data_IF_761690291185
#
_entry.id   IF_761690291185
#
_cell.length_a   1.000
_cell.length_b   1.000
_cell.length_c   1.000
_cell.angle_alpha   90.00
_cell.angle_beta   90.00
_cell.angle_gamma   90.00
#
_symmetry.space_group_name_H-M   'P 1'
#
loop_
_entity.id
_entity.type
_entity.pdbx_description
1 polymer ?
#
# COMPACT_ATOMS: atom_id res chain seq x y z
N UNK A 1 -19.05 13.44 -11.99
CA UNK A 1 -18.01 13.64 -13.65
C UNK A 1 -17.41 14.61 -13.93
N UNK A 2 -17.98 16.21 -13.88
CA UNK A 2 -16.91 17.30 -13.92
C UNK A 2 -15.68 17.55 -12.93
N UNK A 3 -16.50 17.17 -11.74
CA UNK A 3 -15.67 17.63 -10.30
C UNK A 3 -14.58 17.33 -10.30
N UNK A 4 -15.02 15.49 -10.81
CA UNK A 4 -13.97 14.46 -11.11
C UNK A 4 -12.92 14.67 -12.10
N UNK A 5 -13.22 15.29 -13.33
CA UNK A 5 -12.30 15.82 -14.35
C UNK A 5 -11.62 16.95 -13.84
N UNK A 6 -11.75 18.29 -13.47
CA UNK A 6 -11.78 19.04 -12.58
C UNK A 6 -9.94 18.60 -11.54
N UNK A 7 -10.42 17.94 -10.80
CA UNK A 7 -9.80 17.00 -9.77
C UNK A 7 -8.26 16.64 -10.69
N UNK A 8 -8.77 15.88 -11.73
CA UNK A 8 -7.70 15.02 -12.46
C UNK A 8 -7.14 15.87 -13.22
N UNK A 9 -7.44 17.19 -13.75
CA UNK A 9 -6.74 17.83 -14.71
C UNK A 9 -5.79 18.46 -13.53
N UNK A 10 -6.34 19.16 -12.54
CA UNK A 10 -5.44 19.54 -11.16
C UNK A 10 -4.05 18.94 -10.87
N UNK A 11 -4.31 17.53 -10.95
CA UNK A 11 -3.28 17.19 -10.16
C UNK A 11 -2.10 16.25 -11.39
N UNK A 12 -3.02 16.05 -12.87
CA UNK A 12 -2.04 16.46 -14.38
C UNK A 12 -1.10 17.40 -14.37
N UNK A 13 -1.84 18.69 -13.96
CA UNK A 13 -0.97 20.18 -14.13
C UNK A 13 0.41 20.12 -12.58
N UNK A 14 -0.03 19.17 -11.48
CA UNK A 14 1.08 19.51 -10.60
C UNK A 14 1.81 18.74 -10.90
N UNK A 15 1.47 17.14 -11.54
CA UNK A 15 2.95 16.01 -11.87
C UNK A 15 3.42 16.59 -13.09
N UNK A 16 2.64 17.92 -14.22
CA UNK A 16 3.44 18.15 -15.15
C UNK A 16 4.78 19.51 -14.77
N UNK A 17 4.81 19.66 -13.39
CA UNK A 17 6.06 20.31 -12.76
C UNK A 17 6.97 19.23 -11.95
N UNK A 18 6.62 18.05 -11.98
CA UNK A 18 7.76 16.65 -11.47
C UNK A 18 8.56 16.31 -12.60
N UNK A 19 8.82 16.79 -13.46
CA UNK A 19 9.13 16.65 -14.84
C UNK A 19 10.72 16.33 -13.88
N UNK A 20 11.32 15.06 -14.45
CA UNK A 20 13.32 14.93 -14.73
C UNK A 20 14.14 16.20 -15.53
N UNK A 21 14.67 16.63 -15.13
CA UNK A 21 15.47 17.85 -15.72
C UNK A 21 16.31 17.48 -16.72
N UNK A 22 16.99 15.84 -16.56
CA UNK A 22 17.57 15.10 -17.76
C UNK A 22 16.90 13.81 -17.67
N UNK A 23 16.04 13.37 -18.51
CA UNK A 23 15.95 11.72 -18.38
C UNK A 23 17.74 10.94 -19.29
N UNK A 24 17.79 10.01 -18.25
CA UNK A 24 18.59 9.38 -18.92
C UNK A 24 18.15 7.91 -19.79
N UNK A 25 18.28 8.20 -20.92
CA UNK A 25 18.02 7.53 -22.30
C UNK A 25 18.62 6.83 -22.94
N UNK A 26 18.58 5.33 -23.42
CA UNK A 26 19.56 4.70 -24.59
C UNK A 26 19.38 5.13 -25.78
N UNK A 27 20.67 5.79 -26.94
CA UNK A 27 20.00 6.27 -27.99
C UNK A 27 19.96 4.52 -28.53
N UNK A 28 20.44 3.57 -28.11
CA UNK A 28 20.63 2.09 -28.92
C UNK A 28 19.81 0.98 -28.94
N UNK A 29 18.77 1.98 -28.43
CA UNK A 29 17.03 0.74 -27.69
C UNK A 29 17.08 -0.33 -28.82
N UNK A 30 17.53 -0.78 -30.40
CA UNK A 30 17.28 -1.39 -31.08
C UNK A 30 18.37 -2.62 -30.64
N UNK A 31 19.55 -2.64 -29.92
CA UNK A 31 19.83 -3.39 -29.98
C UNK A 31 19.34 -4.50 -28.21
N UNK A 32 18.21 -4.07 -27.84
CA UNK A 32 17.80 -4.64 -26.75
C UNK A 32 16.74 -5.50 -27.51
N UNK A 33 16.19 -7.04 -26.99
CA UNK A 33 14.84 -7.88 -27.38
C UNK A 33 14.14 -7.10 -26.32
N UNK A 34 13.58 -5.71 -26.73
CA UNK A 34 12.23 -5.41 -26.12
C UNK A 34 11.28 -6.04 -25.60
N UNK A 35 10.79 -7.19 -26.83
CA UNK A 35 9.83 -8.04 -26.93
C UNK A 35 9.72 -9.14 -26.20
N UNK A 36 11.14 -9.15 -25.20
CA UNK A 36 11.29 -10.18 -24.13
C UNK A 36 11.06 -9.78 -22.57
N UNK A 37 10.77 -8.38 -22.90
CA UNK A 37 10.39 -7.99 -21.12
C UNK A 37 8.43 -7.57 -21.49
N UNK A 38 8.25 -8.32 -20.25
CA UNK A 38 6.86 -8.31 -19.62
C UNK A 38 6.56 -7.66 -18.18
N UNK A 39 5.66 -6.87 -18.21
CA UNK A 39 4.83 -6.70 -16.66
C UNK A 39 3.49 -6.58 -16.66
N UNK A 40 3.05 -7.46 -15.75
CA UNK A 40 1.47 -7.85 -15.65
C UNK A 40 1.35 -7.61 -14.19
N UNK A 41 0.10 -6.36 -14.13
CA UNK A 41 -0.32 -6.22 -12.73
C UNK A 41 -1.26 -7.24 -12.49
N UNK A 42 -0.83 -8.06 -10.77
CA UNK A 42 -2.09 -9.16 -10.60
C UNK A 42 -3.17 -8.58 -10.10
N UNK A 43 -4.66 -9.21 -10.19
CA UNK A 43 -5.66 -9.07 -9.85
C UNK A 43 -5.53 -8.30 -8.18
N UNK A 44 -6.19 -7.42 -7.45
CA UNK A 44 -6.29 -6.89 -6.35
C UNK A 44 -6.45 -8.56 -5.27
N UNK A 45 -5.52 -8.63 -4.29
CA UNK A 45 -5.89 -9.79 -3.17
C UNK A 45 -7.60 -9.28 -2.78
N UNK A 46 -8.08 -8.11 -2.88
CA UNK A 46 -9.74 -7.91 -2.09
C UNK A 46 -10.44 -8.10 -3.18
N UNK A 47 -10.63 -8.07 -4.38
CA UNK A 47 -11.43 -8.00 -5.40
C UNK A 47 -11.28 -8.75 -6.27
N UNK A 48 -10.54 -8.96 -6.57
CA UNK A 48 -9.66 -10.23 -7.50
C UNK A 48 -9.87 -9.20 -8.88
N UNK A 49 -9.98 -7.88 -9.19
CA UNK A 49 -9.83 -7.28 -10.30
C UNK A 49 -8.43 -6.33 -10.35
N UNK A 50 -8.51 -5.63 -11.30
CA UNK A 50 -7.37 -4.36 -11.11
C UNK A 50 -7.76 -3.04 -9.93
N UNK A 51 -8.95 -3.17 -9.47
CA UNK A 51 -9.27 -1.67 -8.96
C UNK A 51 -8.88 -2.58 -7.45
N UNK A 52 -8.00 -1.78 -6.65
CA UNK A 52 -7.22 -1.50 -5.61
C UNK A 52 -8.16 -0.76 -4.68
N UNK A 53 -8.08 -0.51 -3.45
CA UNK A 53 -8.68 0.05 -2.50
C UNK A 53 -7.45 1.16 -1.86
N UNK A 54 -7.47 1.99 -1.54
CA UNK A 54 -6.29 2.96 -1.40
C UNK A 54 -5.36 2.42 0.22
N UNK A 55 -3.90 2.32 -0.63
CA UNK A 55 -2.97 1.77 0.40
C UNK A 55 -3.11 0.30 0.77
N UNK A 56 -3.86 -0.73 -0.02
CA UNK A 56 -4.11 -2.05 -0.55
C UNK A 56 -2.64 -2.12 -1.46
N UNK A 57 -1.78 -3.51 -1.27
CA UNK A 57 -0.60 -3.56 -1.88
C UNK A 57 -1.04 -4.07 -3.54
N UNK A 58 0.20 -3.47 -4.61
CA UNK A 58 -0.11 -3.87 -5.91
C UNK A 58 0.77 -5.15 -5.99
N UNK A 59 1.05 -6.03 -6.54
CA UNK A 59 1.99 -6.81 -6.87
C UNK A 59 2.28 -7.01 -8.17
N UNK A 60 3.19 -6.76 -8.70
CA UNK A 60 3.66 -6.83 -10.28
C UNK A 60 3.93 -8.23 -10.90
N UNK A 61 3.99 -9.50 -11.31
CA UNK A 61 4.36 -10.12 -11.55
C UNK A 61 5.44 -9.55 -13.34
N UNK A 62 6.94 -9.43 -13.15
CA UNK A 62 7.50 -9.48 -14.44
C UNK A 62 8.15 -10.44 -15.09
N UNK A 63 8.67 -10.25 -16.22
CA UNK A 63 9.58 -11.10 -17.38
C UNK A 63 11.12 -10.01 -17.56
N UNK A 64 11.83 -10.07 -18.06
CA UNK A 64 12.69 -10.00 -18.78
C UNK A 64 13.70 -11.21 -19.33
N UNK A 65 14.68 -10.79 -20.50
CA UNK A 65 15.49 -11.30 -20.60
C UNK A 65 16.71 -12.22 -20.30
N UNK A 66 17.73 -13.26 -20.16
CA UNK A 66 18.36 -13.22 -19.14
C UNK A 66 19.65 -12.56 -19.08
N UNK A 67 19.57 -11.76 -20.29
CA UNK A 67 21.21 -10.60 -19.94
C UNK A 67 20.53 -9.52 -19.71
N UNK A 68 19.40 -8.94 -18.74
CA UNK A 68 19.15 -8.09 -18.54
C UNK A 68 19.36 -7.44 -17.02
N UNK A 69 19.51 -6.36 -17.23
CA UNK A 69 20.43 -5.46 -16.16
C UNK A 69 20.05 -5.61 -14.79
N UNK A 70 21.05 -5.61 -14.16
CA UNK A 70 20.54 -5.87 -12.36
C UNK A 70 19.74 -4.21 -11.70
N UNK A 71 20.34 -3.62 -13.04
CA UNK A 71 19.21 -2.04 -12.59
C UNK A 71 18.17 -2.04 -13.37
N UNK A 72 17.68 -2.85 -13.35
CA UNK A 72 16.09 -2.75 -13.87
C UNK A 72 15.23 -2.34 -12.77
N UNK A 73 14.16 -1.84 -13.23
CA UNK A 73 13.24 -1.39 -12.10
C UNK A 73 11.54 -1.10 -12.80
N UNK A 74 11.06 -1.05 -12.07
CA UNK A 74 9.74 -1.10 -12.15
C UNK A 74 8.88 0.49 -11.62
N UNK A 75 8.33 1.25 -12.63
CA UNK A 75 7.51 2.42 -11.43
C UNK A 75 5.72 2.41 -11.49
N UNK A 76 5.42 3.02 -10.55
CA UNK A 76 3.80 3.57 -10.75
C UNK A 76 3.76 5.29 -11.94
N UNK A 77 2.62 5.08 -12.42
CA UNK A 77 2.34 6.61 -12.57
C UNK A 77 0.83 6.75 -13.42
N UNK A 78 1.24 8.16 -12.67
CA UNK A 78 -0.70 8.44 -13.22
C UNK A 78 -0.88 8.19 -14.94
N UNK A 79 -2.29 7.60 -14.95
CA UNK A 79 -2.56 7.51 -16.55
C UNK A 79 -2.44 8.91 -16.96
N UNK A 80 -2.14 9.14 -18.22
CA UNK A 80 -1.41 10.43 -19.04
C UNK A 80 -0.39 11.53 -18.69
N UNK A 81 0.16 11.11 -17.27
CA UNK A 81 1.32 11.74 -16.48
C UNK A 81 2.41 11.97 -17.71
N UNK A 82 2.86 10.51 -18.28
CA UNK A 82 3.40 10.60 -19.26
C UNK A 82 3.10 10.36 -20.65
N UNK A 83 3.13 11.42 -21.78
CA UNK A 83 2.59 11.62 -22.84
C UNK A 83 3.62 10.50 -24.07
N UNK A 84 4.50 9.98 -23.82
CA UNK A 84 5.31 8.52 -24.15
C UNK A 84 5.19 7.65 -23.96
N UNK A 85 4.85 6.67 -24.39
CA UNK A 85 5.21 5.20 -23.76
C UNK A 85 6.35 4.44 -24.14
N UNK A 86 7.48 4.86 -24.63
CA UNK A 86 8.27 4.28 -25.01
C UNK A 86 9.53 5.17 -24.33
N UNK A 87 9.25 6.15 -23.52
CA UNK A 87 10.50 7.05 -22.46
C UNK A 87 9.43 7.61 -21.54
N UNK A 88 9.91 7.29 -20.22
CA UNK A 88 9.73 8.45 -19.21
C UNK A 88 9.96 9.67 -19.19
N UNK A 89 9.28 10.18 -18.51
CA UNK A 89 9.53 11.71 -18.46
C UNK A 89 9.49 12.37 -17.09
N UNK A 90 8.56 11.79 -16.35
CA UNK A 90 7.76 12.55 -15.21
C UNK A 90 8.71 11.60 -14.35
N UNK A 91 8.91 11.97 -12.73
CA UNK A 91 9.15 11.34 -11.92
C UNK A 91 8.28 10.57 -10.82
N UNK A 92 8.61 9.36 -10.92
CA UNK A 92 7.43 8.22 -10.30
C UNK A 92 7.16 9.12 -8.52
N UNK A 93 7.97 9.67 -8.24
CA UNK A 93 7.99 10.16 -6.67
C UNK A 93 8.47 9.29 -5.74
N UNK A 94 9.24 8.06 -5.59
CA UNK A 94 9.64 7.10 -4.79
C UNK A 94 8.59 5.93 -5.28
N UNK A 95 7.63 5.45 -5.97
CA UNK A 95 6.61 5.05 -6.18
C UNK A 95 7.45 4.23 -7.64
N UNK A 96 8.96 3.56 -6.95
CA UNK A 96 9.39 2.75 -8.05
C UNK A 96 9.74 1.41 -7.01
N UNK A 97 9.90 0.00 -7.44
CA UNK A 97 11.00 -0.91 -7.00
C UNK A 97 11.97 -1.43 -7.79
N UNK A 98 13.11 -2.00 -7.79
CA UNK A 98 13.96 -2.51 -8.59
C UNK A 98 13.46 -3.84 -8.59
N UNK A 99 14.29 -4.35 -9.79
CA UNK A 99 13.34 -5.78 -10.43
C UNK A 99 14.16 -6.66 -9.32
N UNK A 100 15.26 -7.02 -8.79
CA UNK A 100 15.85 -7.80 -8.53
C UNK A 100 16.53 -7.32 -6.89
N UNK A 101 15.18 -6.61 -6.65
CA UNK A 101 15.48 -6.04 -4.83
C UNK A 101 15.94 -7.05 -3.39
N UNK A 102 15.64 -8.13 -4.04
CA UNK A 102 16.53 -9.23 -2.72
C UNK A 102 17.83 -9.15 -3.00
N UNK A 103 18.45 -9.00 -4.17
CA UNK A 103 19.87 -9.10 -4.36
C UNK A 103 20.74 -7.64 -3.83
N UNK A 104 19.92 -6.78 -3.36
CA UNK A 104 20.27 -5.34 -2.52
C UNK A 104 19.77 -5.27 -1.76
N UNK A 105 20.79 -4.76 -0.41
CA UNK A 105 20.78 -3.71 0.48
C UNK A 105 20.46 -2.46 0.25
N UNK A 106 19.62 -1.64 -0.11
CA UNK A 106 19.54 -0.49 -0.95
C UNK A 106 20.58 -0.29 -1.52
N UNK A 107 21.67 0.06 -1.76
CA UNK A 107 22.83 0.65 -2.29
C UNK A 107 23.74 -1.28 -2.39
N UNK A 108 23.56 -1.39 -1.83
CA UNK A 108 24.91 -2.68 -1.31
C UNK A 108 24.17 -4.25 -2.09
N UNK A 109 24.87 -4.47 -2.81
CA UNK A 109 24.42 -5.88 -3.82
C UNK A 109 24.97 -6.54 -2.35
N UNK A 110 23.85 -7.74 -2.39
CA UNK A 110 24.05 -8.77 -1.20
C UNK A 110 24.98 -10.24 -1.53
N UNK A 111 25.36 -10.19 -2.88
CA UNK A 111 26.21 -10.96 -3.80
C UNK A 111 25.63 -12.68 -3.85
N UNK A 112 24.41 -12.79 -3.78
CA UNK A 112 23.52 -13.94 -3.75
C UNK A 112 23.79 -14.34 -5.05
N UNK A 113 24.55 -15.71 -5.47
CA UNK A 113 25.18 -16.29 -6.28
C UNK A 113 23.90 -16.99 -6.66
N UNK A 114 23.34 -16.23 -7.74
CA UNK A 114 22.25 -17.29 -8.63
C UNK A 114 22.51 -18.64 -9.11
N UNK A 115 22.03 -19.84 -8.55
CA UNK A 115 22.05 -20.95 -9.32
C UNK A 115 21.86 -20.83 -11.16
N UNK A 116 22.85 -21.23 -11.75
CA UNK A 116 22.74 -21.46 -13.06
C UNK A 116 21.45 -22.48 -13.32
N UNK A 117 20.63 -21.95 -13.73
CA UNK A 117 19.31 -22.77 -14.01
C UNK A 117 19.76 -23.05 -15.35
N UNK A 118 19.48 -24.14 -15.53
CA UNK A 118 19.77 -24.70 -17.06
C UNK A 118 18.25 -24.50 -17.69
N UNK A 119 18.20 -23.92 -19.01
CA UNK A 119 17.32 -23.90 -19.85
C UNK A 119 16.13 -22.83 -19.62
N UNK A 120 16.68 -21.35 -19.29
CA UNK A 120 15.65 -20.61 -19.20
C UNK A 120 16.33 -19.45 -20.20
N UNK A 121 15.66 -18.98 -21.47
CA UNK A 121 15.98 -17.54 -22.07
C UNK A 121 15.70 -16.29 -21.38
N UNK A 122 14.86 -16.29 -19.83
CA UNK A 122 13.67 -15.50 -19.71
C UNK A 122 14.26 -15.53 -18.22
N UNK A 123 14.16 -14.39 -17.18
CA UNK A 123 13.84 -14.32 -16.01
C UNK A 123 12.73 -13.81 -15.90
N UNK A 124 12.02 -14.18 -14.90
CA UNK A 124 10.80 -13.61 -14.19
C UNK A 124 10.76 -13.60 -12.76
N UNK A 125 10.09 -12.55 -12.10
CA UNK A 125 9.99 -12.33 -10.07
C UNK A 125 8.21 -11.59 -10.43
N UNK A 126 8.51 -11.60 -9.16
CA UNK A 126 7.23 -10.59 -8.53
C UNK A 126 7.49 -9.14 -8.10
N UNK A 127 7.26 -8.20 -7.85
CA UNK A 127 7.77 -6.58 -7.02
C UNK A 127 6.21 -6.21 -6.15
N UNK A 128 6.32 -6.37 -5.15
CA UNK A 128 5.12 -5.75 -4.79
C UNK A 128 5.17 -4.30 -3.85
N UNK A 129 4.31 -3.38 -4.39
CA UNK A 129 4.54 -1.88 -3.65
C UNK A 129 3.56 -2.05 -2.75
N UNK A 130 4.02 -1.31 -1.63
CA UNK A 130 3.31 -1.15 -0.21
C UNK A 130 3.72 -0.04 0.21
N UNK A 131 2.90 0.77 1.10
CA UNK A 131 3.95 1.82 1.98
C UNK A 131 3.86 2.98 1.35
N UNK A 132 5.45 3.18 1.24
CA UNK A 132 5.63 4.44 0.61
C UNK A 132 5.44 4.37 -0.54
N UNK A 133 6.07 3.18 -1.52
CA UNK A 133 5.93 3.07 -3.03
C UNK A 133 4.64 3.18 -3.54
N UNK A 134 3.24 3.16 -2.84
CA UNK A 134 2.16 3.29 -3.54
C UNK A 134 1.97 4.57 -3.56
N UNK A 135 1.00 4.42 -4.38
CA UNK A 135 0.32 6.02 -4.66
C UNK A 135 -0.87 5.69 -3.84
N UNK A 136 -0.55 7.18 -3.05
CA UNK A 136 -1.83 7.86 -1.64
C UNK A 136 -2.92 8.44 -2.59
N UNK A 137 -2.78 8.63 -3.30
CA UNK A 137 -3.94 8.93 -4.00
C UNK A 137 -4.66 8.27 -5.22
N UNK A 138 -6.14 8.38 -5.54
CA UNK A 138 -6.86 8.10 -6.39
C UNK A 138 -7.09 8.08 -7.72
N UNK A 139 -7.28 7.37 -8.47
CA UNK A 139 -7.15 7.62 -9.68
C UNK A 139 -7.01 6.03 -10.69
N UNK A 140 -6.53 6.42 -11.93
CA UNK A 140 -5.80 5.25 -12.86
C UNK A 140 -4.76 5.47 -12.73
N UNK A 141 -3.98 4.50 -12.64
CA UNK A 141 -1.92 4.16 -13.05
C UNK A 141 -1.82 3.50 -13.66
N UNK A 142 -0.49 2.77 -14.32
CA UNK A 142 0.20 2.49 -14.98
C UNK A 142 0.74 1.84 -14.62
N UNK A 143 1.57 0.64 -14.72
CA UNK A 143 2.91 0.45 -14.65
C UNK A 143 3.84 0.63 -15.91
N UNK A 144 5.33 0.95 -15.54
CA UNK A 144 5.91 1.18 -16.52
C UNK A 144 7.35 0.01 -16.29
N UNK A 145 8.10 -0.86 -17.01
CA UNK A 145 9.81 -1.54 -16.78
C UNK A 145 10.47 -0.69 -17.49
N UNK A 146 11.96 -0.39 -16.81
CA UNK A 146 12.35 0.19 -17.37
C UNK A 146 13.38 -0.47 -17.34
N UNK A 147 14.40 -0.27 -18.29
CA UNK A 147 15.68 -1.07 -18.04
C UNK A 147 17.12 0.06 -17.72
N UNK A 148 18.15 -0.54 -16.63
CA UNK A 148 19.16 -0.16 -16.67
C UNK A 148 19.60 0.98 -15.98
N UNK A 149 18.47 1.66 -14.90
CA UNK A 149 18.27 2.92 -14.26
C UNK A 149 18.07 4.15 -14.96
N UNK A 150 17.80 3.74 -16.31
CA UNK A 150 17.54 4.62 -17.49
C UNK A 150 16.00 4.90 -17.24
N UNK A 151 15.16 5.64 -18.34
CA UNK A 151 14.04 5.69 -18.64
C UNK A 151 13.48 5.49 -19.53
N UNK A 152 14.16 4.33 -20.28
CA UNK A 152 13.76 3.53 -21.45
C UNK A 152 12.29 2.56 -20.88
N UNK A 153 11.72 2.84 -21.84
CA UNK A 153 10.17 2.00 -21.01
C UNK A 153 10.04 0.82 -21.76
N UNK A 154 10.45 -0.61 -21.33
CA UNK A 154 10.24 -1.74 -22.20
C UNK A 154 9.02 -2.49 -22.46
N UNK A 155 8.21 -2.30 -21.43
CA UNK A 155 6.83 -2.93 -21.42
C UNK A 155 6.06 -1.77 -20.00
N UNK A 156 4.35 -2.01 -20.66
CA UNK A 156 3.85 -1.35 -19.78
C UNK A 156 2.83 -1.96 -19.34
N UNK A 157 2.03 -2.00 -18.43
CA UNK A 157 0.78 -2.56 -18.01
C UNK A 157 -0.10 -1.65 -17.51
N UNK A 158 -1.52 -1.92 -17.65
CA UNK A 158 -2.66 -1.07 -17.04
C UNK A 158 -3.99 -0.65 -18.07
N UNK A 159 -4.83 0.23 -17.47
CA UNK A 159 -4.94 1.04 -16.75
C UNK A 159 -5.23 -0.26 -14.82
N UNK A 160 -4.72 0.20 -13.81
CA UNK A 160 -5.08 -0.09 -12.50
C UNK A 160 -5.85 0.77 -11.90
N UNK A 161 -6.99 1.10 -11.22
CA UNK A 161 -7.81 1.83 -10.62
C UNK A 161 -7.71 1.26 -9.11
N UNK A 162 -7.22 2.74 -8.54
CA UNK A 162 -7.54 3.34 -6.86
C UNK A 162 -8.47 4.09 -7.03
N UNK A 163 -9.25 3.55 -5.56
CA UNK A 163 -10.65 3.72 -5.43
C UNK A 163 -10.43 3.99 -3.49
N UNK A 164 -11.34 4.91 -3.02
CA UNK A 164 -11.95 4.21 -1.66
C UNK A 164 -13.47 4.38 -1.75
N UNK A 165 -14.11 3.81 -0.70
CA UNK A 165 -15.07 3.72 -0.15
C UNK A 165 -15.36 4.75 0.10
N UNK A 166 -17.00 5.59 -0.37
CA UNK A 166 -17.19 6.70 0.43
C UNK A 166 -18.69 6.08 0.96
N UNK A 167 -19.18 6.40 2.10
CA UNK A 167 -20.27 5.74 2.77
C UNK A 167 -21.43 6.62 2.73
N UNK A 168 -22.58 6.11 2.72
CA UNK A 168 -23.85 6.43 1.95
C UNK A 168 -24.03 7.58 2.71
N UNK A 169 -23.90 7.31 4.33
CA UNK A 169 -24.42 7.89 5.61
C UNK A 169 -23.16 7.99 6.29
N UNK A 170 -23.49 9.33 6.95
CA UNK A 170 -22.29 10.33 7.82
C UNK A 170 -22.81 9.71 9.25
N UNK A 171 -22.60 8.64 9.88
CA UNK A 171 -22.94 8.50 11.20
C UNK A 171 -21.34 8.10 11.92
N UNK A 172 -21.39 7.59 13.50
CA UNK A 172 -20.62 7.65 13.59
C UNK A 172 -20.34 6.18 13.38
N UNK A 173 -20.92 5.29 13.27
CA UNK A 173 -20.59 3.54 12.84
C UNK A 173 -20.07 3.41 11.51
N UNK A 174 -20.56 4.53 10.53
CA UNK A 174 -20.22 4.24 9.41
C UNK A 174 -18.80 4.86 9.16
N UNK A 175 -18.68 5.59 9.54
CA UNK A 175 -17.24 6.84 10.08
C UNK A 175 -16.07 5.72 10.26
N UNK A 176 -16.50 5.14 11.40
CA UNK A 176 -15.34 4.43 12.16
C UNK A 176 -15.49 2.99 11.39
N UNK A 177 -16.43 2.54 10.93
CA UNK A 177 -16.11 1.13 9.64
C UNK A 177 -14.97 2.01 8.84
N UNK A 178 -15.16 2.68 7.97
CA UNK A 178 -14.41 3.49 6.84
C UNK A 178 -12.75 3.50 7.00
N UNK A 179 -12.84 4.21 8.85
CA UNK A 179 -11.48 4.41 9.18
C UNK A 179 -10.73 3.07 9.65
N UNK A 180 -11.91 2.18 10.26
CA UNK A 180 -11.53 0.63 10.53
C UNK A 180 -10.52 -0.08 9.19
N UNK A 181 -10.81 0.51 7.99
CA UNK A 181 -10.68 -0.50 6.87
C UNK A 181 -9.19 0.58 6.25
N UNK A 182 -9.57 1.86 6.15
CA UNK A 182 -8.45 2.64 6.04
C UNK A 182 -7.21 2.13 6.37
N UNK A 183 -7.02 3.13 7.99
CA UNK A 183 -6.20 3.46 8.91
C UNK A 183 -4.88 2.32 8.90
N UNK A 184 -5.47 0.54 9.37
CA UNK A 184 -4.56 -0.31 9.29
C UNK A 184 -3.78 -0.21 7.93
N UNK A 185 -4.29 -0.05 6.23
CA UNK A 185 -3.51 -0.06 5.23
C UNK A 185 -2.55 1.54 5.57
N UNK A 186 -2.71 2.43 6.34
CA UNK A 186 -1.76 3.26 6.66
C UNK A 186 -1.01 3.28 7.39
N UNK A 187 -0.86 2.34 8.10
CA UNK A 187 0.09 1.96 9.27
C UNK A 187 0.90 0.40 8.84
N UNK A 188 0.63 0.91 7.62
CA UNK A 188 1.41 -1.01 6.55
C UNK A 188 0.61 -2.00 6.93
N UNK A 189 -0.40 -2.01 7.59
CA UNK A 189 -0.56 -3.78 8.15
C UNK A 189 -0.19 -4.03 9.47
N UNK A 190 0.95 -3.21 10.15
CA UNK A 190 1.76 -3.46 11.07
C UNK A 190 0.84 -3.82 12.58
N UNK A 191 0.89 -5.13 12.82
CA UNK A 191 0.28 -5.99 13.88
C UNK A 191 0.40 -4.69 15.33
N UNK A 192 1.58 -4.29 15.14
CA UNK A 192 1.57 -3.32 16.68
C UNK A 192 0.72 -2.08 16.95
N UNK A 193 1.27 -1.94 15.60
CA UNK A 193 0.34 -0.46 15.38
C UNK A 193 -1.20 0.22 15.00
N UNK A 194 -1.68 -1.11 14.72
CA UNK A 194 -3.14 -1.40 14.34
C UNK A 194 -3.80 -1.18 15.33
N UNK A 195 -5.04 -0.61 15.29
CA UNK A 195 -6.22 -0.90 16.44
C UNK A 195 -6.42 -2.13 17.20
N UNK A 196 -7.01 -2.95 17.86
CA UNK A 196 -7.21 -4.07 18.23
C UNK A 196 -8.74 -4.59 17.81
N UNK A 197 -9.81 -3.33 17.84
CA UNK A 197 -10.83 -3.64 16.87
C UNK A 197 -10.69 -4.20 15.69
N UNK A 198 -9.29 -3.45 15.01
CA UNK A 198 -9.27 -4.24 13.40
C UNK A 198 -9.00 -5.46 13.60
N UNK A 199 -8.41 -6.25 14.35
CA UNK A 199 -8.04 -7.73 14.17
C UNK A 199 -9.08 -8.40 14.21
N UNK A 200 -8.64 -9.34 13.02
CA UNK A 200 -10.14 -10.39 13.46
C UNK A 200 -9.87 -11.30 14.66
N UNK A 201 -10.93 -11.71 15.09
CA UNK A 201 -11.43 -12.53 16.54
C UNK A 201 -10.77 -13.53 16.03
N UNK A 202 -9.36 -13.89 16.62
CA UNK A 202 -8.97 -15.04 17.28
C UNK A 202 -9.50 -16.06 17.59
N UNK A 203 -9.73 -17.53 16.47
CA UNK A 203 -10.66 -18.18 17.34
C UNK A 203 -9.76 -19.17 18.52
N UNK A 204 -9.56 -18.43 19.66
CA UNK A 204 -9.05 -19.07 20.84
C UNK A 204 -10.20 -19.71 21.88
N UNK A 205 -10.45 -20.93 21.28
CA UNK A 205 -11.03 -22.15 22.63
C UNK A 205 -12.29 -22.74 21.96
N UNK A 206 -12.43 -23.70 21.54
CA UNK A 206 -13.20 -24.77 21.54
C UNK A 206 -12.40 -26.40 21.14
N UNK A 207 -10.99 -26.37 21.74
CA UNK A 207 -10.53 -28.00 21.72
C UNK A 207 -11.58 -28.52 23.07
N UNK A 208 -12.53 -28.59 22.75
CA UNK A 208 -13.13 -29.62 23.35
C UNK A 208 -12.78 -31.10 22.84
N UNK A 209 -11.61 -31.82 23.62
CA UNK A 209 -11.09 -32.93 23.06
C UNK A 209 -12.42 -34.06 23.91
N UNK A 210 -13.51 -34.59 22.88
CA UNK A 210 -13.85 -35.78 23.80
C UNK A 210 -12.84 -37.10 23.34
N UNK A 211 -12.31 -37.34 24.70
CA UNK A 211 -11.78 -39.02 24.98
C UNK A 211 -12.15 -38.77 26.41
N UNK A 212 -13.31 -40.45 26.28
CA UNK A 212 -13.77 -41.00 27.31
C UNK A 212 -12.57 -41.77 27.72
N UNK A 213 -12.75 -42.38 29.04
CA UNK A 213 -12.54 -43.28 30.25
C UNK A 213 -11.31 -43.41 31.11
N UNK A 214 -11.74 -42.50 32.42
CA UNK A 214 -11.44 -43.45 34.00
C UNK A 214 -10.00 -43.39 34.48
N UNK A 215 -9.84 -43.47 35.71
CA UNK A 215 -8.86 -43.49 36.55
C UNK A 215 -7.57 -43.92 37.02
N UNK A 216 -6.55 -43.49 37.12
CA UNK A 216 -6.09 -44.04 38.29
C UNK A 216 -4.90 -43.16 39.21
N UNK A 217 -4.25 -43.42 40.18
CA UNK A 217 -3.80 -42.33 41.28
C UNK A 217 -2.32 -42.08 40.85
N UNK A 218 -1.44 -41.10 41.20
CA UNK A 218 -0.57 -40.90 42.54
C UNK A 218 0.05 -39.96 42.39
N UNK A 219 0.43 -39.47 43.82
CA UNK A 219 1.82 -38.46 43.94
C UNK A 219 2.16 -37.21 43.67
N UNK A 220 1.77 -35.73 43.96
CA UNK A 220 3.20 -35.43 44.62
C UNK A 220 4.25 -34.78 43.06
N UNK A 221 4.25 -33.81 42.47
CA UNK A 221 5.28 -32.09 43.52
C UNK A 221 4.91 -31.26 42.32
N UNK A 222 5.64 -29.77 42.74
CA UNK A 222 5.04 -28.44 42.34
C UNK A 222 5.72 -28.08 41.12
N UNK A 223 4.99 -27.45 40.51
CA UNK A 223 5.87 -26.05 39.95
C UNK A 223 4.90 -25.02 39.74
N UNK A 224 4.57 -23.91 40.48
CA UNK A 224 3.81 -22.62 40.26
C UNK A 224 4.57 -22.19 38.87
N UNK A 225 4.35 -22.33 37.97
CA UNK A 225 4.68 -21.65 36.60
C UNK A 225 3.59 -20.48 36.56
N UNK A 226 3.89 -19.25 37.01
CA UNK A 226 3.06 -18.02 37.26
C UNK A 226 3.92 -18.10 35.05
N UNK A 227 2.73 -17.55 34.48
CA UNK A 227 3.45 -17.25 33.15
C UNK A 227 3.02 -15.39 33.33
N UNK A 228 4.35 -14.55 33.13
CA UNK A 228 4.36 -13.21 33.53
C UNK A 228 4.36 -12.69 32.44
N UNK A 229 3.09 -12.77 31.30
CA UNK A 229 3.00 -12.00 30.48
C UNK A 229 2.30 -11.57 29.35
N UNK A 230 0.50 -11.55 30.48
CA UNK A 230 -0.69 -11.36 29.65
C UNK A 230 -1.36 -9.62 30.92
N UNK A 231 -0.62 -9.29 31.13
CA UNK A 231 -1.21 -8.03 32.33
C UNK A 231 -1.02 -6.50 30.88
N UNK A 232 0.03 -6.72 29.56
CA UNK A 232 0.15 -4.96 29.12
C UNK A 232 -1.37 -5.14 28.43
N UNK A 233 -2.54 -6.08 28.33
CA UNK A 233 -2.96 -6.09 26.69
C UNK A 233 -4.76 -5.17 27.58
N UNK A 234 -4.66 -5.15 28.85
CA UNK A 234 -6.28 -5.39 29.61
C UNK A 234 -6.44 -3.57 29.65
N UNK A 235 -5.68 -2.73 29.61
CA UNK A 235 -6.04 -1.15 29.79
C UNK A 235 -5.70 -0.68 28.07
N UNK A 236 -5.92 -0.84 27.53
CA UNK A 236 -5.62 -0.39 25.83
C UNK A 236 -6.98 -0.28 25.58
N UNK A 237 -7.47 1.12 25.19
CA UNK A 237 -8.14 1.03 24.35
C UNK A 237 -8.35 0.35 22.81
N UNK A 238 -9.48 -0.62 22.60
CA UNK A 238 -9.58 -1.16 21.30
C UNK A 238 -9.32 -0.49 20.24
N UNK A 239 -9.22 0.88 20.03
CA UNK A 239 -9.59 1.87 18.68
C UNK A 239 -8.50 2.68 19.28
N UNK A 240 -7.25 2.43 19.80
CA UNK A 240 -6.31 3.30 20.05
C UNK A 240 -5.26 2.24 18.49
N UNK A 241 -4.21 3.44 18.03
CA UNK A 241 -3.27 2.84 17.45
C UNK A 241 -1.82 3.96 17.99
N UNK A 242 -0.83 3.22 17.03
CA UNK A 242 0.20 4.28 16.97
C UNK A 242 1.12 4.41 15.55
N UNK A 243 2.03 5.37 15.64
CA UNK A 243 2.91 5.32 14.38
C UNK A 243 4.15 5.00 14.66
N UNK A 244 5.01 4.70 13.88
CA UNK A 244 6.75 4.50 13.71
C UNK A 244 6.99 5.79 13.09
N UNK A 245 6.16 6.29 12.26
CA UNK A 245 6.82 7.93 11.58
C UNK A 245 5.64 8.56 10.86
N UNK A 246 5.91 10.26 10.72
CA UNK A 246 4.85 11.15 10.50
C UNK A 246 4.58 10.47 8.93
N UNK A 247 5.03 9.89 8.05
CA UNK A 247 4.93 9.32 6.93
C UNK A 247 3.19 8.65 7.02
N UNK A 248 3.43 7.88 8.64
CA UNK A 248 1.72 7.09 8.13
C UNK A 248 0.86 8.07 8.32
N UNK A 249 0.99 8.96 9.66
CA UNK A 249 -0.53 10.30 10.02
C UNK A 249 -0.47 11.07 8.80
N UNK A 250 0.50 11.15 8.10
CA UNK A 250 0.06 12.17 6.50
C UNK A 250 -0.78 10.71 5.42
N UNK A 251 -0.60 9.75 5.50
CA UNK A 251 -1.29 9.02 4.72
C UNK A 251 -2.94 9.12 5.22
N UNK A 252 -2.91 8.63 6.52
CA UNK A 252 -4.24 8.89 7.17
C UNK A 252 -4.93 10.32 6.80
N UNK A 253 -4.38 11.44 6.62
CA UNK A 253 -4.97 12.72 6.10
C UNK A 253 -5.63 12.86 4.76
N UNK A 254 -4.24 12.03 3.87
CA UNK A 254 -4.49 11.96 2.34
C UNK A 254 -5.57 11.10 2.69
N UNK A 255 -5.85 9.71 3.15
CA UNK A 255 -7.37 9.27 3.07
C UNK A 255 -8.36 9.77 3.35
N UNK A 256 -8.43 10.35 4.67
CA UNK A 256 -9.61 11.12 5.31
C UNK A 256 -9.84 12.26 4.28
N UNK A 257 -8.83 13.14 3.57
CA UNK A 257 -9.40 14.18 2.96
C UNK A 257 -10.40 13.50 1.01
N UNK A 258 -9.49 12.14 0.73
CA UNK A 258 -10.30 11.84 -0.32
C UNK A 258 -12.08 10.75 0.30
N UNK A 259 -11.72 10.44 1.43
CA UNK A 259 -13.12 9.37 1.58
C UNK A 259 -14.27 10.56 2.17
N UNK A 260 -13.95 11.82 2.96
CA UNK A 260 -15.13 12.41 3.59
C UNK A 260 -14.85 13.70 3.29
N UNK A 261 -13.58 14.27 2.05
CA UNK A 261 -14.09 15.86 1.69
C UNK A 261 -13.50 16.60 3.46
N UNK A 262 -12.47 16.29 3.95
CA UNK A 262 -12.14 17.03 5.41
C UNK A 262 -10.54 16.92 5.27
N UNK A 263 -9.56 18.03 5.43
CA UNK A 263 -8.45 18.44 5.69
C UNK A 263 -8.45 18.23 6.84
N UNK A 264 -7.11 17.47 7.42
CA UNK A 264 -6.33 17.89 9.21
C UNK A 264 -4.69 17.64 8.72
N UNK A 265 -4.35 18.10 9.60
CA UNK A 265 -3.00 18.36 9.80
C UNK A 265 -2.50 17.15 10.38
N UNK A 266 -1.22 16.73 10.24
CA UNK A 266 -0.98 15.22 10.85
C UNK A 266 -0.71 15.42 12.11
N UNK A 267 -0.62 16.66 13.06
CA UNK A 267 -0.52 16.53 14.64
C UNK A 267 -1.79 15.95 15.03
N UNK A 268 -2.82 16.69 14.18
CA UNK A 268 -4.41 16.48 14.57
C UNK A 268 -4.57 15.12 14.83
N UNK A 269 -4.36 14.41 13.86
CA UNK A 269 -4.90 12.59 13.60
C UNK A 269 -3.94 12.39 14.90
N UNK A 270 -2.33 12.68 15.00
CA UNK A 270 -1.59 11.99 16.01
C UNK A 270 -2.41 12.06 17.58
N UNK A 271 -2.61 13.50 17.81
CA UNK A 271 -3.14 13.89 18.77
C UNK A 271 -4.49 12.41 19.18
N UNK A 272 -5.70 12.45 18.23
CA UNK A 272 -6.16 11.56 18.03
C UNK A 272 -6.14 10.08 18.70
N UNK A 273 -5.05 9.56 17.63
CA UNK A 273 -4.65 8.36 17.56
C UNK A 273 -5.59 7.21 18.06
N UNK A 274 -7.02 7.35 17.70
CA UNK A 274 -7.72 6.43 17.80
C UNK A 274 -9.03 6.33 17.12
N UNK A 275 -9.81 5.74 16.64
CA UNK A 275 -10.78 5.54 15.22
C UNK A 275 -11.60 6.14 16.04
N UNK A 276 -12.47 5.91 17.15
CA UNK A 276 -13.55 6.78 17.80
C UNK A 276 -13.22 8.38 17.70
N UNK A 277 -12.02 8.44 18.11
CA UNK A 277 -11.74 9.67 18.30
C UNK A 277 -11.85 10.43 17.09
N UNK A 278 -11.14 9.95 16.13
CA UNK A 278 -11.19 10.60 14.83
C UNK A 278 -12.15 10.72 13.89
N UNK A 279 -13.10 9.66 14.34
CA UNK A 279 -14.99 9.17 13.61
C UNK A 279 -15.70 10.49 14.32
N UNK A 280 -15.61 10.78 14.98
CA UNK A 280 -16.35 11.81 16.03
C UNK A 280 -15.84 13.44 15.65
N UNK A 281 -14.27 13.83 15.40
CA UNK A 281 -13.59 14.53 15.13
C UNK A 281 -14.35 14.77 13.66
N UNK A 282 -14.21 13.69 12.69
CA UNK A 282 -14.97 13.72 10.92
C UNK A 282 -16.10 14.13 11.21
N UNK A 283 -17.26 13.81 12.02
CA UNK A 283 -18.81 14.23 11.86
C UNK A 283 -18.94 15.52 12.39
N UNK A 284 -18.27 16.25 13.58
CA UNK A 284 -18.14 17.98 13.75
C UNK A 284 -17.45 18.24 12.60
N UNK A 285 -16.43 18.10 11.99
CA UNK A 285 -15.87 18.60 10.81
C UNK A 285 -16.88 18.72 9.71
N UNK A 286 -17.78 18.19 9.48
CA UNK A 286 -18.74 17.81 8.46
C UNK A 286 -19.88 18.67 8.40
N UNK A 287 -20.26 18.73 9.88
CA UNK A 287 -21.40 19.51 10.66
C UNK A 287 -21.27 20.83 10.50
N UNK A 288 -19.82 21.04 10.78
CA UNK A 288 -19.24 22.61 10.15
C UNK A 288 -19.39 23.18 9.34
N UNK A 289 -19.20 22.48 8.26
CA UNK A 289 -18.71 22.57 6.43
C UNK A 289 -19.95 23.04 6.25
N UNK A 290 -20.98 21.87 6.37
CA UNK A 290 -22.27 22.46 6.22
C UNK A 290 -22.92 23.36 6.56
N UNK A 291 -23.01 23.84 7.90
CA UNK A 291 -23.46 25.03 8.32
C UNK A 291 -22.86 26.05 7.94
N UNK A 292 -21.66 25.87 6.87
CA UNK A 292 -21.21 27.09 6.45
C UNK A 292 -21.25 27.51 5.06
N UNK A 293 -21.61 26.49 4.99
CA UNK A 293 -22.04 26.68 3.38
C UNK A 293 -23.86 26.92 2.99
N UNK A 294 -24.76 28.16 3.42
CA UNK A 294 -25.91 28.27 3.46
C UNK A 294 -26.61 28.24 2.00
N UNK A 295 -25.65 27.88 1.39
CA UNK A 295 -26.07 28.17 -0.04
C UNK A 295 -26.44 26.92 -1.03
N UNK A 296 -26.00 25.80 -0.30
CA UNK A 296 -26.43 24.35 -0.68
C UNK A 296 -27.90 23.83 -0.04
#
# INVERSE_FOLDING_TARGET
MISEVVQDTKILIQQSRQRLVIPRVASDLSSYETDKYRVSILPSPSSGTSSFYLGEPITVKWQAPRNHSPKDWIGLYRVGANKSTLVTKISSLGMWLPVHGEEWDGDVPLGLDRPPSPHRDSDSGYVTFKGNTLPWLVGKYEVRYHHDGKYNVMHLDGPLEIHVDQPDHLDLSTVRQSLMRIVPLCLDSDPSLIPLSCKAPTSSSTEAGSHDSLPEASAANGSDINNPDDSETEDRDPDDFSFWSERQAKRICMAIKQIFDVEYAPEVVVADANLTALANRILLSKEILTTLDPNK
#
